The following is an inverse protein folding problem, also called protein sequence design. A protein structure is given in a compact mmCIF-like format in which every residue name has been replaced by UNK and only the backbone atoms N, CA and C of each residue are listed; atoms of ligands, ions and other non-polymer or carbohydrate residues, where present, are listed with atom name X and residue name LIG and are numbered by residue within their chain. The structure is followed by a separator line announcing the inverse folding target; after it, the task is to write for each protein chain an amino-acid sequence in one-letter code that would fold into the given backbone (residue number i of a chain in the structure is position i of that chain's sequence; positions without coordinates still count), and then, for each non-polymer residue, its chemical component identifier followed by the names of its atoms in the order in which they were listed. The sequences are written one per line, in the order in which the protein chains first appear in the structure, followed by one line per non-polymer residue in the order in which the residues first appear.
data_IF_498632679280
#
_entry.id   IF_498632679280
#
_cell.length_a   1.000
_cell.length_b   1.000
_cell.length_c   1.000
_cell.angle_alpha   90.00
_cell.angle_beta   90.00
_cell.angle_gamma   90.00
#
_symmetry.space_group_name_H-M   'P 1'
#
loop_
_entity.id
_entity.type
_entity.pdbx_description
1 polymer ?
#
# COMPACT_ATOMS: atom_id res chain seq x y z
N UNK A 1 -14.03 -4.39 4.29
CA UNK A 1 -13.82 -4.62 3.41
C UNK A 1 -14.32 -5.73 2.34
N UNK A 2 -13.87 -7.00 2.85
CA UNK A 2 -14.20 -7.93 2.50
C UNK A 2 -16.26 -7.75 1.85
N UNK A 3 -16.97 -7.32 3.26
CA UNK A 3 -18.12 -6.81 3.15
C UNK A 3 -18.32 -5.68 2.01
N UNK A 4 -17.69 -5.10 1.75
CA UNK A 4 -17.69 -4.10 0.41
C UNK A 4 -17.62 -4.47 -0.43
N UNK A 5 -16.55 -5.28 -0.55
CA UNK A 5 -16.24 -6.10 -1.72
C UNK A 5 -17.13 -7.45 -2.17
N UNK A 6 -18.09 -7.79 -1.32
CA UNK A 6 -19.07 -8.58 -1.61
C UNK A 6 -20.02 -8.01 -1.71
N UNK A 7 -20.36 -6.87 -1.41
CA UNK A 7 -21.88 -6.18 -1.81
C UNK A 7 -21.64 -5.60 -3.01
N UNK A 8 -20.81 -5.38 -3.56
CA UNK A 8 -20.85 -4.23 -4.82
C UNK A 8 -20.60 -5.21 -5.48
N UNK A 9 -19.83 -6.59 -5.34
CA UNK A 9 -20.19 -7.57 -6.24
C UNK A 9 -21.31 -8.26 -6.70
N UNK A 10 -22.13 -8.74 -5.39
CA UNK A 10 -23.44 -9.28 -5.33
C UNK A 10 -24.10 -8.38 -5.87
N UNK A 11 -24.18 -6.69 -5.53
CA UNK A 11 -25.27 -5.73 -6.32
C UNK A 11 -24.92 -5.80 -7.74
N UNK A 12 -23.91 -6.08 -8.14
CA UNK A 12 -23.53 -6.51 -9.67
C UNK A 12 -24.15 -7.24 -10.39
N UNK A 13 -23.93 -8.43 -9.72
CA UNK A 13 -24.50 -9.86 -9.83
C UNK A 13 -25.83 -9.84 -10.17
N UNK A 14 -26.42 -9.24 -9.15
CA UNK A 14 -27.98 -9.26 -8.95
C UNK A 14 -29.02 -8.10 -9.89
N UNK A 15 -27.79 -7.51 -10.54
CA UNK A 15 -28.49 -6.21 -11.72
C UNK A 15 -28.34 -6.42 -13.04
N UNK A 16 -27.61 -7.90 -12.98
CA UNK A 16 -27.29 -8.25 -14.47
C UNK A 16 -28.26 -9.26 -14.68
N UNK A 17 -28.57 -9.83 -13.48
CA UNK A 17 -29.46 -11.52 -13.63
C UNK A 17 -30.74 -10.19 -13.84
N UNK A 18 -30.87 -9.32 -13.01
CA UNK A 18 -32.42 -8.38 -12.99
C UNK A 18 -32.68 -8.10 -14.56
N UNK A 19 -31.47 -7.61 -14.93
CA UNK A 19 -31.74 -6.99 -16.62
C UNK A 19 -31.67 -7.69 -17.70
N UNK A 20 -31.08 -8.60 -17.55
CA UNK A 20 -30.87 -10.02 -18.27
C UNK A 20 -32.53 -10.67 -18.23
N UNK A 21 -33.26 -10.57 -17.00
CA UNK A 21 -34.57 -11.34 -17.23
C UNK A 21 -35.73 -10.28 -17.59
N UNK A 22 -35.36 -8.91 -17.42
CA UNK A 22 -36.17 -8.14 -18.30
C UNK A 22 -36.27 -7.91 -20.00
N UNK A 23 -35.26 -7.94 -20.10
CA UNK A 23 -34.77 -7.99 -21.65
C UNK A 23 -33.28 -8.25 -22.14
N UNK A 24 -33.29 -9.20 -23.01
CA UNK A 24 -31.74 -9.46 -23.10
C UNK A 24 -31.03 -9.11 -24.35
N UNK A 25 -31.81 -8.40 -25.13
CA UNK A 25 -31.33 -7.27 -26.31
C UNK A 25 -30.55 -6.05 -25.54
N UNK A 26 -31.20 -5.74 -24.88
CA UNK A 26 -31.30 -4.16 -23.87
C UNK A 26 -30.20 -4.58 -22.43
N UNK A 27 -30.05 -5.91 -21.92
CA UNK A 27 -28.90 -6.47 -21.09
C UNK A 27 -27.91 -6.40 -21.93
N UNK A 28 -27.80 -7.11 -23.16
CA UNK A 28 -26.32 -6.66 -24.02
C UNK A 28 -25.62 -5.93 -24.37
N UNK A 29 -26.59 -4.49 -24.39
CA UNK A 29 -26.20 -3.47 -24.93
C UNK A 29 -25.38 -2.67 -22.96
N UNK A 30 -26.21 -2.58 -22.06
CA UNK A 30 -26.05 -2.51 -20.84
C UNK A 30 -24.14 -3.06 -20.55
N UNK A 31 -24.35 -4.79 -21.24
CA UNK A 31 -23.05 -4.85 -20.41
C UNK A 31 -21.61 -4.56 -21.53
N UNK A 32 -22.20 -3.75 -22.58
CA UNK A 32 -20.67 -3.18 -23.19
C UNK A 32 -20.14 -2.03 -22.54
N UNK A 33 -21.23 -1.57 -21.41
CA UNK A 33 -20.39 -0.83 -19.95
C UNK A 33 -19.29 -1.13 -19.87
N UNK A 34 -19.41 -2.51 -19.59
CA UNK A 34 -18.29 -3.18 -17.97
C UNK A 34 -17.15 -3.07 -18.93
N UNK A 35 -16.93 -3.65 -19.97
CA UNK A 35 -14.95 -3.37 -20.82
C UNK A 35 -14.62 -2.06 -20.81
N UNK A 36 -15.44 -1.42 -21.17
CA UNK A 36 -15.01 -0.02 -21.37
C UNK A 36 -14.65 0.66 -19.92
N UNK A 37 -15.90 0.61 -18.45
CA UNK A 37 -15.49 1.13 -17.60
C UNK A 37 -14.43 0.29 -17.17
N UNK A 38 -14.07 -1.00 -17.17
CA UNK A 38 -13.14 -1.64 -16.95
C UNK A 38 -11.49 -1.03 -17.50
N UNK A 39 -11.50 -0.56 -19.00
CA UNK A 39 -10.60 0.32 -19.44
C UNK A 39 -10.24 1.59 -18.73
N UNK A 40 -11.41 1.82 -18.27
CA UNK A 40 -11.15 3.66 -17.45
C UNK A 40 -10.29 3.49 -16.55
N UNK A 41 -10.70 2.51 -15.44
CA UNK A 41 -10.34 1.90 -14.42
C UNK A 41 -8.54 1.61 -14.42
N UNK A 42 -8.56 0.84 -15.34
CA UNK A 42 -6.75 0.51 -15.72
C UNK A 42 -6.16 1.38 -16.15
N UNK A 43 -6.43 2.60 -16.71
CA UNK A 43 -5.68 4.08 -16.59
C UNK A 43 -6.38 4.73 -15.75
N UNK A 44 -7.22 4.94 -15.04
CA UNK A 44 -6.92 5.53 -13.95
C UNK A 44 -5.93 4.79 -12.98
N UNK A 45 -5.96 3.67 -12.96
CA UNK A 45 -5.29 3.11 -11.96
C UNK A 45 -3.76 3.23 -12.18
N UNK A 46 -3.49 3.27 -13.81
CA UNK A 46 -2.03 3.49 -14.22
C UNK A 46 -1.42 4.28 -13.71
N UNK A 47 -2.37 5.78 -13.82
CA UNK A 47 -1.77 7.09 -13.46
C UNK A 47 -1.80 7.48 -12.55
N UNK A 48 -2.62 7.02 -11.09
CA UNK A 48 -3.32 7.85 -9.86
C UNK A 48 -1.99 6.98 -9.28
N UNK A 49 -1.63 5.55 -8.96
CA UNK A 49 -1.01 4.81 -7.91
C UNK A 49 0.15 4.96 -8.26
N UNK A 50 1.11 5.89 -8.97
CA UNK A 50 2.28 6.44 -8.76
C UNK A 50 2.37 7.58 -7.99
N UNK A 51 1.32 8.59 -8.67
CA UNK A 51 1.09 9.87 -7.89
C UNK A 51 0.92 9.43 -6.17
N UNK A 52 -0.52 8.59 -5.46
CA UNK A 52 -0.43 8.00 -4.93
C UNK A 52 0.97 7.63 -3.98
N UNK A 53 1.90 6.62 -4.37
CA UNK A 53 2.62 6.84 -3.80
C UNK A 53 3.46 7.54 -3.56
N UNK A 54 4.35 8.80 -4.58
CA UNK A 54 5.21 9.79 -4.16
C UNK A 54 4.39 10.60 -2.78
N UNK A 55 3.13 10.88 -3.09
CA UNK A 55 1.93 11.75 -1.56
C UNK A 55 2.35 10.24 -0.38
N UNK A 56 2.40 9.86 -0.66
CA UNK A 56 3.03 8.70 0.69
C UNK A 56 4.26 8.74 1.40
N UNK A 57 5.55 8.83 0.27
CA UNK A 57 6.90 8.77 0.39
C UNK A 57 7.34 10.39 1.15
N UNK A 58 6.33 11.38 0.57
CA UNK A 58 6.05 12.72 0.96
C UNK A 58 5.95 13.20 2.60
N UNK A 59 4.76 12.33 2.89
CA UNK A 59 4.21 12.11 4.27
C UNK A 59 5.02 11.66 5.32
N UNK A 60 5.66 10.35 4.78
CA UNK A 60 6.94 10.24 5.76
C UNK A 60 8.21 10.81 5.77
N UNK A 61 8.39 11.84 4.52
CA UNK A 61 9.91 12.69 5.06
C UNK A 61 9.40 13.88 5.37
N UNK A 62 8.33 14.65 5.44
CA UNK A 62 7.89 15.30 6.38
C UNK A 62 7.81 15.21 8.02
N UNK A 63 6.84 13.36 7.88
CA UNK A 63 6.77 13.19 9.70
C UNK A 63 8.82 13.02 10.28
N UNK A 64 9.63 12.52 9.25
CA UNK A 64 10.62 12.18 9.38
C UNK A 64 11.40 13.58 10.16
N UNK A 65 11.36 14.35 9.05
CA UNK A 65 11.49 15.73 9.24
C UNK A 65 11.25 16.47 10.58
N UNK A 66 10.07 16.19 10.39
CA UNK A 66 9.54 16.83 12.13
C UNK A 66 9.84 16.50 13.40
N UNK A 67 9.85 14.76 13.22
CA UNK A 67 10.89 14.32 14.34
C UNK A 67 12.56 14.69 14.57
N UNK A 68 13.23 14.58 13.21
CA UNK A 68 14.66 15.50 13.16
C UNK A 68 14.81 17.21 14.07
N UNK A 69 13.32 17.61 13.83
CA UNK A 69 13.76 19.05 14.50
C UNK A 69 12.84 18.67 15.78
N UNK A 70 12.11 18.10 16.16
CA UNK A 70 11.47 17.78 17.45
C UNK A 70 12.73 17.49 18.77
N UNK A 71 13.89 16.58 18.41
CA UNK A 71 14.47 15.55 18.66
C UNK A 71 16.06 16.40 18.64
N UNK A 72 16.27 17.32 17.38
CA UNK A 72 17.60 18.37 17.43
C UNK A 72 17.24 19.76 17.74
N UNK A 73 15.85 20.27 18.38
CA UNK A 73 15.93 21.67 18.29
C UNK A 73 16.50 22.47 19.38
N UNK A 74 16.89 21.99 20.03
CA UNK A 74 18.32 22.47 20.97
C UNK A 74 19.75 22.51 20.01
N UNK A 75 19.98 21.78 19.20
CA UNK A 75 21.28 22.20 18.38
C UNK A 75 20.85 22.97 17.14
N UNK A 76 19.71 22.57 16.69
CA UNK A 76 18.97 23.88 15.85
C UNK A 76 19.15 25.73 16.10
N UNK A 77 18.63 25.38 17.53
CA UNK A 77 18.56 27.12 18.11
C UNK A 77 20.31 27.67 18.22
N UNK A 78 20.80 26.68 18.79
CA UNK A 78 22.50 27.12 19.40
C UNK A 78 23.19 27.26 18.02
N UNK A 79 22.87 26.98 16.79
CA UNK A 79 23.02 26.89 15.71
C UNK A 79 22.25 28.30 14.78
N UNK A 80 21.51 28.81 15.30
CA UNK A 80 20.53 30.08 14.85
C UNK A 80 19.81 29.84 13.26
N UNK A 81 19.90 28.04 13.11
CA UNK A 81 19.25 27.72 11.93
C UNK A 81 17.89 27.52 11.91
N UNK A 82 16.90 28.05 12.48
CA UNK A 82 15.79 28.02 12.45
C UNK A 82 14.74 28.21 10.69
N UNK A 83 14.97 29.32 10.51
CA UNK A 83 14.65 29.38 9.46
C UNK A 83 14.95 28.62 7.91
N UNK A 84 16.28 28.56 8.01
CA UNK A 84 16.73 27.23 6.90
C UNK A 84 15.92 26.11 6.98
N UNK A 85 15.75 25.55 8.12
CA UNK A 85 14.93 24.26 8.57
C UNK A 85 13.22 24.52 8.51
N UNK A 86 12.58 25.95 8.84
CA UNK A 86 11.75 26.09 8.07
C UNK A 86 11.17 26.23 6.76
N UNK A 87 12.30 26.71 6.29
CA UNK A 87 11.78 26.84 4.74
C UNK A 87 12.13 25.57 3.84
N UNK A 88 13.09 24.64 4.74
CA UNK A 88 13.10 23.46 4.18
C UNK A 88 11.74 22.64 4.45
N UNK A 89 11.05 22.99 5.29
CA UNK A 89 9.82 22.02 5.81
C UNK A 89 8.96 22.46 4.90
N UNK A 90 8.44 24.09 4.27
CA UNK A 90 7.66 24.87 3.64
C UNK A 90 7.73 24.09 2.44
N UNK A 91 9.31 23.91 1.64
CA UNK A 91 9.38 23.41 0.50
C UNK A 91 9.05 21.30 0.56
N UNK A 92 9.23 20.58 1.35
CA UNK A 92 8.31 20.02 1.36
C UNK A 92 7.08 19.82 1.46
N UNK A 93 6.51 21.03 2.41
CA UNK A 93 5.10 20.73 2.25
C UNK A 93 4.37 21.29 1.01
N UNK A 94 5.02 22.52 0.14
CA UNK A 94 4.72 22.88 -0.88
C UNK A 94 4.54 21.35 -2.23
N UNK A 95 5.77 20.42 -2.19
CA UNK A 95 5.75 19.02 -2.94
C UNK A 95 4.92 18.55 -2.74
N UNK A 96 4.47 18.17 -1.26
CA UNK A 96 3.30 17.55 -1.24
C UNK A 96 1.83 18.27 -1.43
N UNK A 97 1.91 19.44 -1.44
CA UNK A 97 0.56 20.13 -2.21
C UNK A 97 0.55 20.02 -3.50
N UNK A 98 1.47 19.78 -4.31
CA UNK A 98 1.50 20.22 -5.87
C UNK A 98 1.22 18.68 -6.57
N UNK A 99 1.80 17.55 -5.52
CA UNK A 99 1.48 15.95 -5.61
C UNK A 99 -0.39 15.80 -5.37
N UNK A 100 -0.56 16.29 -4.20
CA UNK A 100 -1.75 16.30 -3.90
C UNK A 100 -2.96 16.64 -5.17
N UNK A 101 -2.79 18.11 -5.58
CA UNK A 101 -3.11 18.77 -6.42
C UNK A 101 -3.36 18.04 -7.73
N UNK A 102 -2.14 17.14 -8.33
CA UNK A 102 -2.47 16.33 -9.28
C UNK A 102 -2.99 15.32 -9.33
N UNK A 103 -3.20 14.25 -7.97
CA UNK A 103 -4.04 13.66 -8.05
C UNK A 103 -5.26 14.07 -7.89
N UNK A 104 -5.90 15.16 -7.77
CA UNK A 104 -7.05 15.85 -7.75
C UNK A 104 -7.77 16.32 -8.98
N UNK A 105 -6.59 16.84 -9.48
CA UNK A 105 -6.88 16.95 -11.49
C UNK A 105 -6.99 15.76 -11.90
N UNK A 106 -6.33 14.51 -11.74
CA UNK A 106 -6.69 13.12 -12.37
C UNK A 106 -8.39 12.90 -11.65
N UNK A 107 -8.25 12.78 -10.47
CA UNK A 107 -9.80 12.66 -9.98
C UNK A 107 -10.82 13.15 -10.89
N UNK A 108 -11.12 14.15 -10.86
CA UNK A 108 -11.98 15.21 -11.41
C UNK A 108 -11.48 15.19 -12.75
N UNK A 109 -11.09 14.70 -13.22
CA UNK A 109 -11.03 14.46 -15.04
C UNK A 109 -11.11 12.72 -15.34
N UNK A 110 -10.70 12.27 -15.00
CA UNK A 110 -10.58 10.50 -15.45
C UNK A 110 -12.07 10.12 -14.90
N UNK A 111 -12.14 10.14 -13.57
CA UNK A 111 -13.31 9.19 -12.97
C UNK A 111 -14.98 9.47 -13.34
N UNK A 112 -15.29 10.97 -12.52
CA UNK A 112 -16.50 11.32 -12.65
C UNK A 112 -16.67 11.60 -13.89
N UNK A 113 -16.02 12.20 -14.77
CA UNK A 113 -16.33 12.92 -16.44
C UNK A 113 -16.39 11.60 -17.44
N UNK A 114 -15.36 10.72 -17.47
CA UNK A 114 -15.55 9.67 -18.42
C UNK A 114 -16.97 8.69 -18.08
N UNK A 115 -16.80 8.30 -16.77
CA UNK A 115 -18.05 7.31 -16.18
C UNK A 115 -19.10 7.96 -16.41
N UNK A 116 -19.43 8.72 -16.59
CA UNK A 116 -20.88 9.90 -16.78
C UNK A 116 -20.98 10.29 -18.33
N UNK A 117 -20.13 10.46 -18.99
CA UNK A 117 -19.84 10.22 -20.36
C UNK A 117 -20.32 8.53 -21.28
N UNK A 118 -19.92 7.53 -20.49
CA UNK A 118 -20.05 6.29 -20.85
C UNK A 118 -21.37 6.08 -20.42
N UNK A 119 -21.99 6.35 -19.31
CA UNK A 119 -23.32 6.32 -19.04
C UNK A 119 -24.54 6.81 -19.77
N UNK A 120 -23.84 8.08 -20.04
CA UNK A 120 -24.50 8.79 -21.09
C UNK A 120 -24.67 8.14 -22.73
N UNK A 121 -23.56 7.47 -23.00
CA UNK A 121 -23.65 6.78 -24.37
C UNK A 121 -24.20 5.77 -24.53
N UNK A 122 -24.37 4.63 -23.59
CA UNK A 122 -25.62 3.60 -22.69
C UNK A 122 -26.78 3.81 -22.65
N UNK A 123 -27.00 4.95 -22.45
CA UNK A 123 -28.90 5.55 -22.63
C UNK A 123 -29.04 5.84 -23.46
N UNK A 124 -28.18 6.76 -24.48
CA UNK A 124 -28.19 6.46 -26.07
C UNK A 124 -28.50 5.62 -26.70
N UNK A 125 -27.76 4.28 -26.62
CA UNK A 125 -27.91 3.13 -27.08
C UNK A 125 -28.83 2.48 -26.72
N UNK A 126 -29.72 2.50 -25.65
CA UNK A 126 -30.57 1.71 -25.13
C UNK A 126 -32.14 2.46 -25.71
N UNK A 127 -32.10 3.75 -25.51
CA UNK A 127 -33.03 5.03 -26.78
C UNK A 127 -33.15 4.64 -27.47
N UNK A 128 -31.76 4.31 -28.37
CA UNK A 128 -31.97 4.42 -30.31
C UNK A 128 -32.72 2.95 -29.71
N UNK A 129 -32.23 1.46 -29.18
CA UNK A 129 -32.68 0.38 -29.21
C UNK A 129 -34.84 0.26 -28.83
N UNK A 130 -34.70 0.96 -28.03
CA UNK A 130 -35.95 1.34 -27.69
C UNK A 130 -36.93 2.02 -28.85
N UNK A 131 -36.57 3.19 -29.35
CA UNK A 131 -36.75 3.90 -30.97
C UNK A 131 -36.90 3.00 -31.82
N UNK A 132 -36.42 1.51 -31.79
CA UNK A 132 -36.59 0.66 -33.45
C UNK A 132 -37.61 -0.31 -32.82
N UNK A 133 -37.18 -0.51 -31.64
CA UNK A 133 -38.40 -1.83 -31.76
C UNK A 133 -40.04 -2.02 -31.59
N UNK A 134 -40.27 -0.89 -32.01
CA UNK A 134 -41.85 -0.53 -32.42
C UNK A 134 -42.86 -0.75 -31.00
N UNK A 135 -44.06 0.00 -31.20
CA UNK A 135 -45.12 0.37 -30.50
C UNK A 135 -45.52 -1.45 -29.56
N UNK A 136 -44.85 -1.92 -28.62
CA UNK A 136 -45.21 -3.19 -28.18
C UNK A 136 -44.05 -4.16 -27.86
N UNK A 137 -42.52 -4.31 -28.05
CA UNK A 137 -42.02 -5.28 -27.96
C UNK A 137 -41.21 -5.01 -26.48
N UNK A 138 -40.88 -3.22 -26.05
CA UNK A 138 -40.56 -3.15 -24.39
C UNK A 138 -41.38 -2.28 -24.15
N UNK A 139 -41.75 -2.09 -23.01
CA UNK A 139 -42.48 -1.41 -22.41
C UNK A 139 -41.83 -0.15 -21.28
N UNK A 140 -42.25 1.26 -21.31
CA UNK A 140 -41.40 2.28 -21.11
C UNK A 140 -41.36 2.15 -19.43
N UNK A 141 -41.58 1.24 -18.70
CA UNK A 141 -41.90 0.38 -17.75
C UNK A 141 -40.25 0.15 -17.57
N UNK A 142 -40.08 -0.84 -18.46
CA UNK A 142 -38.42 -1.53 -18.83
C UNK A 142 -37.61 -0.80 -19.17
N UNK A 143 -37.95 0.20 -20.11
CA UNK A 143 -37.01 1.54 -19.95
C UNK A 143 -36.67 2.23 -18.76
N UNK A 144 -37.13 2.44 -17.71
CA UNK A 144 -37.18 2.99 -16.56
C UNK A 144 -36.69 2.09 -15.82
N UNK A 145 -36.55 1.07 -15.35
CA UNK A 145 -35.89 0.06 -14.88
C UNK A 145 -34.27 0.08 -15.57
N UNK A 146 -34.20 0.37 -16.35
CA UNK A 146 -32.67 -0.04 -17.18
C UNK A 146 -32.27 0.87 -16.92
N UNK A 147 -33.05 2.57 -17.18
CA UNK A 147 -32.36 3.58 -16.74
C UNK A 147 -31.62 4.07 -15.08
N UNK A 148 -32.36 3.61 -14.18
CA UNK A 148 -32.06 3.29 -12.87
C UNK A 148 -30.97 2.32 -12.32
N UNK A 149 -31.23 1.32 -13.05
CA UNK A 149 -30.02 0.07 -12.61
C UNK A 149 -29.01 0.79 -13.64
N UNK A 150 -29.17 1.10 -14.58
CA UNK A 150 -27.52 1.57 -14.80
C UNK A 150 -26.85 2.73 -14.24
N UNK A 151 -27.71 4.30 -13.63
CA UNK A 151 -27.08 4.83 -13.00
C UNK A 151 -26.56 4.51 -11.38
N UNK A 152 -27.64 3.22 -10.96
CA UNK A 152 -27.00 2.68 -9.60
C UNK A 152 -25.75 1.65 -9.66
N UNK A 153 -25.15 1.15 -10.92
CA UNK A 153 -23.97 0.15 -11.26
C UNK A 153 -22.36 1.09 -10.95
N UNK A 154 -22.68 2.51 -11.45
CA UNK A 154 -21.95 3.49 -11.28
C UNK A 154 -20.66 3.66 -10.32
N UNK A 155 -21.78 3.33 -8.87
CA UNK A 155 -21.08 3.56 -7.76
C UNK A 155 -20.58 2.15 -7.15
N UNK A 156 -21.08 0.98 -7.14
CA UNK A 156 -20.48 -0.33 -6.87
C UNK A 156 -19.08 -0.40 -7.81
N UNK A 157 -19.03 -0.04 -8.85
CA UNK A 157 -17.82 -0.03 -9.72
C UNK A 157 -16.78 1.28 -9.17
N UNK A 158 -16.91 2.07 -9.12
CA UNK A 158 -16.38 2.71 -8.32
C UNK A 158 -15.60 2.57 -6.77
N UNK A 159 -16.38 1.81 -6.15
CA UNK A 159 -16.22 1.20 -4.88
C UNK A 159 -15.21 0.05 -5.19
N UNK A 160 -15.06 -0.81 -5.74
CA UNK A 160 -14.81 -1.88 -5.73
C UNK A 160 -13.15 -1.38 -6.72
N UNK A 161 -12.84 -0.27 -7.53
CA UNK A 161 -12.36 0.38 -7.86
C UNK A 161 -11.10 0.80 -6.86
N UNK A 162 -11.61 1.71 -5.72
CA UNK A 162 -10.89 1.91 -4.46
C UNK A 162 -10.53 0.72 -3.53
N UNK A 163 -10.98 -0.44 -3.81
CA UNK A 163 -10.76 -1.66 -2.57
C UNK A 163 -9.80 -2.18 -3.26
N UNK A 164 -9.56 -2.34 -4.85
CA UNK A 164 -8.67 -3.15 -5.79
C UNK A 164 -7.05 -2.49 -5.35
N UNK A 165 -7.06 -1.26 -4.80
CA UNK A 165 -5.24 -0.66 -4.51
C UNK A 165 -5.00 -1.41 -2.83
N UNK A 166 -6.39 -1.40 -2.05
CA UNK A 166 -5.90 -1.96 -0.35
C UNK A 166 -6.11 -3.57 -0.59
N UNK A 167 -6.09 -4.66 -1.56
CA UNK A 167 -6.29 -6.25 -1.36
C UNK A 167 -5.05 -5.96 -2.44
N UNK A 168 -4.56 -4.70 -3.64
CA UNK A 168 -3.04 -5.35 -3.60
C UNK A 168 -1.99 -5.28 -2.34
N UNK A 169 -1.98 -4.36 -1.07
CA UNK A 169 -1.18 -3.81 -0.12
C UNK A 169 -1.78 -4.95 0.83
N UNK A 170 -2.45 -6.01 0.75
CA UNK A 170 -3.14 -7.02 1.83
C UNK A 170 -2.25 -7.93 1.16
N UNK A 171 -2.15 -8.46 -0.23
CA UNK A 171 -1.46 -9.74 -0.72
C UNK A 171 -0.03 -9.11 -0.58
N UNK A 172 0.81 -7.71 -0.47
CA UNK A 172 1.81 -7.76 -0.49
C UNK A 172 2.43 -7.75 1.34
N UNK A 173 1.30 -7.45 1.90
CA UNK A 173 1.52 -7.20 3.33
C UNK A 173 1.47 -9.12 3.83
N UNK A 174 0.60 -9.75 2.80
CA UNK A 174 0.64 -10.84 3.90
C UNK A 174 2.06 -11.71 3.35
N UNK A 175 2.40 -11.34 1.76
CA UNK A 175 3.20 -12.35 1.36
C UNK A 175 4.64 -12.47 2.74
N UNK A 176 4.91 -10.76 2.94
CA UNK A 176 5.81 -10.46 4.11
C UNK A 176 5.86 -11.16 5.55
N UNK A 177 4.81 -11.29 5.80
CA UNK A 177 4.52 -12.28 6.89
C UNK A 177 4.66 -13.69 6.65
N UNK A 178 4.11 -14.48 5.87
CA UNK A 178 4.60 -15.90 5.16
C UNK A 178 5.73 -15.83 5.00
N UNK A 179 6.86 -14.94 4.70
CA UNK A 179 7.99 -14.86 4.06
C UNK A 179 8.89 -14.79 5.94
N UNK A 180 8.57 -13.96 6.97
CA UNK A 180 8.99 -13.94 8.07
C UNK A 180 8.70 -15.66 9.03
N UNK A 181 7.74 -16.03 8.83
CA UNK A 181 7.06 -17.24 9.28
C UNK A 181 7.96 -18.74 8.77
N UNK A 182 8.28 -18.50 7.43
CA UNK A 182 9.15 -19.42 6.80
C UNK A 182 10.84 -18.88 6.70
N UNK A 183 11.56 -18.54 7.44
CA UNK A 183 12.91 -18.17 8.04
C UNK A 183 12.93 -19.26 8.97
N UNK A 184 13.98 -19.80 8.52
CA UNK A 184 14.55 -20.40 9.39
C UNK A 184 15.02 -20.11 10.63
N UNK A 185 14.39 -20.58 11.73
CA UNK A 185 14.77 -19.95 13.29
C UNK A 185 16.72 -20.58 13.01
N UNK A 186 17.13 -19.15 14.05
CA UNK A 186 18.27 -19.81 14.28
C UNK A 186 18.67 -20.48 15.47
N UNK A 187 19.42 -21.55 14.99
CA UNK A 187 19.87 -23.04 15.44
C UNK A 187 20.87 -22.23 16.79
N UNK A 188 20.44 -22.17 18.44
CA UNK A 188 21.75 -22.30 19.03
C UNK A 188 22.05 -23.61 19.44
N UNK A 189 23.44 -23.72 20.34
CA UNK A 189 23.77 -25.05 20.55
C UNK A 189 22.78 -25.88 21.67
N UNK A 190 22.94 -27.49 21.41
CA UNK A 190 21.67 -27.46 22.13
C UNK A 190 22.34 -28.54 23.66
N UNK A 191 23.17 -28.00 24.10
CA UNK A 191 23.57 -27.95 25.32
C UNK A 191 23.20 -27.54 26.69
N UNK A 192 21.71 -28.10 26.78
CA UNK A 192 21.16 -28.07 28.21
C UNK A 192 22.09 -28.43 29.65
N UNK A 193 23.04 -28.83 29.60
CA UNK A 193 23.45 -29.15 31.15
C UNK A 193 24.18 -27.56 31.63
N UNK A 194 23.58 -27.94 32.91
CA UNK A 194 23.67 -27.29 34.13
C UNK A 194 25.31 -26.52 34.16
N UNK A 195 25.69 -25.60 34.26
CA UNK A 195 26.95 -24.96 34.41
C UNK A 195 27.66 -25.51 35.20
N UNK A 196 28.51 -26.42 34.94
CA UNK A 196 29.11 -27.06 35.85
C UNK A 196 30.16 -26.02 36.75
N UNK A 197 30.99 -25.45 35.95
CA UNK A 197 32.00 -24.30 36.32
C UNK A 197 31.54 -22.81 35.88
N UNK A 198 31.89 -21.73 36.44
CA UNK A 198 31.81 -20.85 36.14
C UNK A 198 33.07 -20.07 34.98
N UNK A 199 34.38 -20.80 34.56
CA UNK A 199 35.35 -20.82 34.30
C UNK A 199 35.40 -21.12 32.62
N UNK A 200 35.30 -19.42 31.64
CA UNK A 200 35.07 -19.37 30.21
C UNK A 200 36.63 -19.43 29.50
N UNK A 201 36.65 -20.18 28.92
CA UNK A 201 37.73 -20.80 27.72
C UNK A 201 37.13 -20.22 26.42
N UNK A 202 38.08 -19.14 25.47
CA UNK A 202 37.46 -18.68 24.18
C UNK A 202 38.88 -19.12 23.26
N UNK A 203 39.01 -20.27 22.24
CA UNK A 203 39.64 -20.17 21.58
C UNK A 203 39.95 -20.04 20.04
N UNK A 204 40.38 -19.20 19.57
CA UNK A 204 41.04 -19.02 18.36
C UNK A 204 39.59 -18.35 17.50
N UNK A 205 38.66 -17.61 18.37
CA UNK A 205 37.55 -16.81 17.92
C UNK A 205 37.44 -15.78 16.84
N UNK A 206 36.70 -16.00 15.87
CA UNK A 206 36.73 -14.94 14.88
C UNK A 206 35.10 -14.32 14.43
N UNK A 207 34.96 -13.30 14.52
CA UNK A 207 33.98 -13.07 14.19
C UNK A 207 33.54 -11.51 13.69
N UNK A 208 32.41 -11.64 12.53
CA UNK A 208 32.00 -10.64 11.68
C UNK A 208 30.82 -10.30 11.52
N UNK A 209 30.03 -9.30 11.71
CA UNK A 209 29.03 -8.70 10.78
C UNK A 209 28.30 -8.92 10.07
N UNK A 210 29.19 -8.53 8.76
CA UNK A 210 28.82 -8.74 7.78
C UNK A 210 30.60 -9.85 6.73
N UNK A 211 29.88 -10.59 6.38
CA UNK A 211 31.20 -11.69 5.62
C UNK A 211 32.53 -10.79 5.08
N UNK A 212 32.74 -9.58 4.76
CA UNK A 212 33.27 -8.65 4.19
C UNK A 212 34.43 -8.00 5.20
N UNK A 213 33.80 -8.01 6.48
CA UNK A 213 34.73 -6.96 7.67
C UNK A 213 35.01 -8.21 9.01
N UNK A 214 35.41 -8.60 9.25
CA UNK A 214 36.15 -9.39 10.43
C UNK A 214 36.26 -8.17 11.70
N UNK A 215 35.28 -8.13 12.95
CA UNK A 215 35.64 -7.21 13.77
C UNK A 215 36.81 -8.36 14.64
N UNK A 216 36.17 -9.48 15.12
CA UNK A 216 37.30 -9.88 16.09
C UNK A 216 37.87 -11.07 15.31
N UNK A 217 39.66 -11.24 15.32
CA UNK A 217 40.05 -12.28 14.42
C UNK A 217 41.16 -12.86 15.79
N UNK A 218 41.18 -14.24 15.66
CA UNK A 218 42.07 -14.98 16.95
C UNK A 218 42.10 -14.58 18.00
N UNK A 219 41.06 -14.27 18.45
CA UNK A 219 40.86 -14.33 20.22
C UNK A 219 40.76 -15.78 20.88
N UNK A 220 42.06 -15.64 21.52
CA UNK A 220 41.78 -16.55 22.52
C UNK A 220 41.71 -15.92 23.92
N UNK A 221 41.13 -16.66 25.17
CA UNK A 221 40.72 -15.64 26.03
C UNK A 221 40.41 -17.28 27.27
N UNK A 222 41.27 -16.79 28.80
CA UNK A 222 40.74 -17.82 29.66
C UNK A 222 40.49 -16.68 31.12
N UNK A 223 39.34 -17.22 31.92
CA UNK A 223 39.07 -16.89 32.78
C UNK A 223 38.34 -17.78 33.71
N UNK A 224 39.31 -17.88 34.77
CA UNK A 224 39.48 -18.85 36.06
C UNK A 224 37.85 -18.42 36.42
N UNK A 225 36.97 -19.38 37.14
CA UNK A 225 36.22 -19.56 37.57
C UNK A 225 36.31 -17.93 38.90
N UNK A 226 35.29 -18.04 38.95
CA UNK A 226 35.51 -16.15 40.32
C UNK A 226 36.53 -15.16 39.90
N UNK A 227 37.21 -15.43 38.70
CA UNK A 227 37.91 -14.25 38.11
C UNK A 227 37.82 -13.13 37.53
N UNK A 228 38.08 -11.99 37.66
CA UNK A 228 37.47 -11.20 36.98
C UNK A 228 38.49 -10.46 35.52
N UNK A 229 38.04 -10.40 34.61
CA UNK A 229 39.23 -10.25 33.76
C UNK A 229 38.70 -8.31 33.03
N UNK A 230 39.43 -7.30 32.63
CA UNK A 230 38.98 -5.82 31.93
C UNK A 230 39.69 -6.25 30.96
N UNK A 231 38.38 -5.72 29.93
CA UNK A 231 38.79 -5.65 28.27
C UNK A 231 39.09 -4.14 28.62
N UNK A 232 40.48 -3.91 28.23
CA UNK A 232 40.85 -2.54 27.46
C UNK A 232 41.40 -2.36 26.36
N UNK A 233 41.37 -0.69 25.46
CA UNK A 233 41.09 -0.78 24.23
C UNK A 233 41.00 0.44 23.91
N UNK A 234 41.16 0.68 22.95
CA UNK A 234 40.93 2.14 21.80
C UNK A 234 39.30 2.33 21.37
N UNK A 235 38.37 3.06 21.34
CA UNK A 235 37.04 3.22 20.61
C UNK A 235 36.84 2.84 19.42
N UNK A 236 36.16 1.64 19.36
CA UNK A 236 35.87 0.97 17.93
C UNK A 236 36.73 -0.22 18.16
N UNK A 237 37.60 -1.14 19.43
CA UNK A 237 37.95 -1.89 19.75
C UNK A 237 37.31 -3.42 19.76
N UNK A 238 35.94 -3.31 19.72
CA UNK A 238 34.97 -4.27 20.08
C UNK A 238 34.83 -4.64 21.31
N UNK A 239 35.40 -3.87 22.21
CA UNK A 239 34.79 -3.74 23.57
C UNK A 239 33.16 -4.10 24.02
N UNK A 240 32.44 -2.97 23.41
CA UNK A 240 31.22 -3.25 23.75
C UNK A 240 30.10 -4.69 23.27
N UNK A 241 30.93 -5.74 22.87
CA UNK A 241 30.15 -6.84 23.00
C UNK A 241 30.54 -8.09 24.19
N UNK A 242 30.10 -7.90 25.71
CA UNK A 242 29.86 -8.89 26.40
C UNK A 242 28.55 -9.49 26.50
N UNK A 243 28.01 -10.31 25.32
CA UNK A 243 26.78 -11.22 25.08
C UNK A 243 27.12 -12.76 24.93
#
# INVERSE_FOLDING_TARGET
MVSTVLKSAALIGAMLVAMFSLDWRMALVAICIFPAVLVVMGIYQYYSTPIVRRMRSYLADINDGFNEVISGMGVIQQFRQQMRFGERMSAASRSHYTARMQTLRLDGFLLRPLLSLFSALVLCGLLMLFGFSGEGAIGVGVLYAFINYLGRLNEPLIELTAQQSILQQAVVAGERIFELMDRSQQSYGSDDRPLASGRIDISDLSFAYRSDKKVLQHISLQVPSRGFVALVGHTGSGKEYPG
#
